data_IF_028622906649
#
_entry.id   IF_028622906649
#
_cell.length_a   1.000
_cell.length_b   1.000
_cell.length_c   1.000
_cell.angle_alpha   90.00
_cell.angle_beta   90.00
_cell.angle_gamma   90.00
#
_symmetry.space_group_name_H-M   'P 1'
#
loop_
_entity.id
_entity.type
_entity.pdbx_description
1 polymer ?
#
# COMPACT_ATOMS: atom_id res chain seq x y z
N UNK A 1 88.23 2.56 86.02
CA UNK A 1 86.45 2.99 85.86
C UNK A 1 85.54 3.80 84.65
N UNK A 2 86.54 4.86 84.68
CA UNK A 2 86.37 6.00 83.71
C UNK A 2 86.52 5.93 82.17
N UNK A 3 87.65 5.19 81.80
CA UNK A 3 87.58 4.92 80.84
C UNK A 3 86.39 3.80 80.08
N UNK A 4 85.94 2.74 80.87
CA UNK A 4 84.70 2.17 80.26
C UNK A 4 83.38 2.97 80.32
N UNK A 5 83.47 3.82 81.49
CA UNK A 5 82.56 4.77 81.15
C UNK A 5 82.03 5.79 80.44
N UNK A 6 82.99 6.34 79.60
CA UNK A 6 83.04 7.01 78.81
C UNK A 6 83.26 6.54 76.83
N UNK A 7 83.54 5.23 77.17
CA UNK A 7 83.29 4.02 76.20
C UNK A 7 82.06 3.81 76.23
N UNK A 8 80.99 3.53 76.98
CA UNK A 8 79.76 3.31 77.54
C UNK A 8 79.23 4.58 76.94
N UNK A 9 79.11 5.56 77.48
CA UNK A 9 78.66 6.58 76.83
C UNK A 9 78.75 7.05 75.57
N UNK A 10 79.99 6.99 74.73
CA UNK A 10 80.47 7.00 73.24
C UNK A 10 79.45 6.19 72.36
N UNK A 11 79.59 4.60 72.96
CA UNK A 11 78.59 3.63 72.36
C UNK A 11 77.24 3.68 71.88
N UNK A 12 76.75 4.57 73.36
CA UNK A 12 75.24 4.47 73.42
C UNK A 12 74.55 5.80 72.93
N UNK A 13 75.53 7.11 72.42
CA UNK A 13 75.49 7.71 71.51
C UNK A 13 75.17 7.19 69.95
N UNK A 14 76.38 6.66 69.55
CA UNK A 14 76.29 5.76 68.56
C UNK A 14 75.13 5.24 68.22
N UNK A 15 74.79 4.37 68.91
CA UNK A 15 73.24 3.37 69.27
C UNK A 15 71.96 4.22 68.82
N UNK A 16 71.79 5.21 69.72
CA UNK A 16 70.72 6.54 69.37
C UNK A 16 70.87 7.14 67.98
N UNK A 17 72.17 7.23 67.37
CA UNK A 17 71.97 7.71 66.46
C UNK A 17 71.45 7.03 65.11
N UNK A 18 72.68 5.96 65.14
CA UNK A 18 71.61 5.10 64.36
C UNK A 18 70.16 4.57 64.75
N UNK A 19 70.06 4.49 65.75
CA UNK A 19 68.41 4.43 65.50
C UNK A 19 67.38 5.93 64.91
N UNK A 20 67.72 6.48 65.21
CA UNK A 20 66.96 7.58 64.73
C UNK A 20 67.18 8.15 63.51
N UNK A 21 68.36 7.38 62.53
CA UNK A 21 69.15 7.22 61.42
C UNK A 21 67.95 6.34 60.97
N UNK A 22 67.90 5.12 60.98
CA UNK A 22 66.76 3.80 61.01
C UNK A 22 65.37 4.20 60.96
N UNK A 23 64.94 4.42 61.71
CA UNK A 23 63.65 5.30 61.97
C UNK A 23 63.01 6.41 60.57
N UNK A 24 64.19 7.16 60.28
CA UNK A 24 64.00 7.76 59.31
C UNK A 24 63.88 7.55 58.29
N UNK A 25 65.09 6.84 57.55
CA UNK A 25 65.22 5.77 56.52
C UNK A 25 63.49 4.75 56.62
N UNK A 26 63.35 4.09 57.39
CA UNK A 26 62.37 3.24 57.53
C UNK A 26 60.57 4.00 57.08
N UNK A 27 60.95 5.65 57.29
CA UNK A 27 59.72 6.59 57.31
C UNK A 27 59.53 6.87 55.79
N UNK A 28 60.60 7.16 55.11
CA UNK A 28 61.45 7.76 54.09
C UNK A 28 60.97 6.57 53.10
N UNK A 29 60.90 5.11 53.17
CA UNK A 29 60.58 3.94 52.57
C UNK A 29 59.72 3.75 52.27
N UNK A 30 58.74 4.55 53.67
CA UNK A 30 57.27 4.04 53.76
C UNK A 30 56.66 5.17 52.88
N UNK A 31 56.86 6.45 52.64
CA UNK A 31 56.28 7.36 51.66
C UNK A 31 56.58 7.30 50.58
N UNK A 32 58.21 6.84 50.24
CA UNK A 32 57.92 6.39 48.74
C UNK A 32 56.95 5.86 48.28
N UNK A 33 56.79 4.14 48.85
CA UNK A 33 56.27 3.72 48.33
C UNK A 33 54.59 3.85 48.53
N UNK A 34 54.00 4.68 49.52
CA UNK A 34 53.15 5.16 49.26
C UNK A 34 52.53 6.43 48.33
N UNK A 35 53.35 7.14 47.95
CA UNK A 35 53.36 7.70 47.17
C UNK A 35 53.60 7.42 45.72
N UNK A 36 53.90 6.16 45.76
CA UNK A 36 53.62 5.17 43.88
C UNK A 36 53.02 4.66 43.95
N UNK A 37 52.14 4.10 45.25
CA UNK A 37 51.08 3.52 45.21
C UNK A 37 49.21 4.59 45.29
N UNK A 38 49.67 5.85 45.51
CA UNK A 38 48.86 6.90 45.56
C UNK A 38 48.92 7.36 44.06
N UNK A 39 50.14 7.94 43.32
CA UNK A 39 50.19 7.74 41.86
C UNK A 39 49.33 6.66 40.88
N UNK A 40 49.85 5.58 41.25
CA UNK A 40 49.29 4.47 40.31
C UNK A 40 47.52 4.29 40.43
N UNK A 41 47.26 4.63 41.31
CA UNK A 41 45.92 4.30 41.85
C UNK A 41 45.25 6.19 41.14
N UNK A 42 45.87 7.10 41.01
CA UNK A 42 45.50 7.88 40.49
C UNK A 42 44.85 8.23 39.05
N UNK A 43 46.29 7.43 38.01
CA UNK A 43 46.74 7.12 36.95
C UNK A 43 45.23 6.16 36.39
N UNK A 44 45.20 5.23 37.60
CA UNK A 44 43.92 4.40 37.27
C UNK A 44 42.72 4.85 36.79
N UNK A 45 42.38 5.61 37.88
CA UNK A 45 41.29 6.08 38.44
C UNK A 45 40.61 7.18 36.69
N UNK A 46 41.95 8.07 36.47
CA UNK A 46 41.95 8.98 35.16
C UNK A 46 41.49 7.82 34.32
N UNK A 47 42.45 7.26 33.81
CA UNK A 47 42.42 5.96 32.76
C UNK A 47 40.63 5.31 32.62
N UNK A 48 40.07 5.22 33.77
CA UNK A 48 38.79 4.59 34.14
C UNK A 48 38.03 5.65 33.93
N UNK A 49 37.81 6.91 34.57
CA UNK A 49 37.01 7.73 34.04
C UNK A 49 37.82 8.61 32.38
N UNK A 50 38.14 8.18 31.86
CA UNK A 50 38.41 9.04 30.51
C UNK A 50 37.86 7.54 29.58
N UNK A 51 37.38 6.63 29.60
CA UNK A 51 37.25 5.29 29.23
C UNK A 51 35.54 5.15 29.43
N UNK A 52 35.05 5.66 30.77
CA UNK A 52 33.60 5.67 30.28
C UNK A 52 33.36 6.76 30.48
N UNK A 53 33.66 8.13 30.03
CA UNK A 53 33.22 9.34 28.89
C UNK A 53 33.61 9.08 27.74
N UNK A 54 34.18 8.45 27.36
CA UNK A 54 34.56 8.00 25.71
C UNK A 54 33.01 6.76 25.47
N UNK A 55 32.83 6.02 26.37
CA UNK A 55 31.81 5.26 26.23
C UNK A 55 30.50 5.86 26.19
N UNK A 56 30.17 6.81 27.07
CA UNK A 56 29.34 7.58 27.41
C UNK A 56 28.94 7.98 26.18
N UNK A 57 30.02 8.93 25.52
CA UNK A 57 29.90 9.43 23.86
C UNK A 57 29.25 8.61 23.15
N UNK A 58 30.41 7.52 22.75
CA UNK A 58 30.08 6.58 21.79
C UNK A 58 28.42 6.20 22.04
N UNK A 59 27.98 5.96 23.40
CA UNK A 59 26.64 5.85 23.45
C UNK A 59 25.38 6.57 22.67
N UNK A 60 26.10 7.23 23.43
CA UNK A 60 24.90 8.63 22.64
C UNK A 60 24.71 9.16 20.93
N UNK A 61 25.82 8.95 20.42
CA UNK A 61 26.34 8.94 19.00
C UNK A 61 25.68 8.00 18.27
N UNK A 62 25.56 6.77 19.01
CA UNK A 62 24.85 5.60 18.43
C UNK A 62 23.61 5.80 18.79
N UNK A 63 23.12 6.38 19.35
CA UNK A 63 21.78 6.42 19.74
C UNK A 63 21.02 7.52 18.69
N UNK A 64 21.84 8.74 18.10
CA UNK A 64 21.79 9.74 17.80
C UNK A 64 21.59 9.20 16.02
N UNK A 65 22.73 8.17 15.21
CA UNK A 65 22.56 7.40 14.11
C UNK A 65 21.45 6.94 14.32
N UNK A 66 20.89 6.11 15.13
CA UNK A 66 20.13 5.24 15.05
C UNK A 66 18.70 5.80 14.85
N UNK A 67 18.44 7.26 15.71
CA UNK A 67 17.16 7.92 15.69
C UNK A 67 17.18 8.79 14.37
N UNK A 68 18.26 9.11 13.65
CA UNK A 68 17.64 9.60 12.36
C UNK A 68 17.85 8.38 11.22
N UNK A 69 18.28 7.14 11.63
CA UNK A 69 17.46 6.18 10.69
C UNK A 69 16.38 5.96 10.48
N UNK A 70 15.73 6.02 12.00
CA UNK A 70 14.29 5.72 12.17
C UNK A 70 13.63 6.91 11.78
N UNK A 71 13.99 8.38 11.42
CA UNK A 71 13.29 9.15 11.06
C UNK A 71 12.93 9.07 9.42
N UNK A 72 14.29 8.76 9.18
CA UNK A 72 14.52 8.55 7.24
C UNK A 72 13.22 7.35 6.95
N UNK A 73 13.71 6.41 7.92
CA UNK A 73 12.63 5.30 7.73
C UNK A 73 11.23 5.60 7.36
N UNK A 74 10.84 6.28 8.35
CA UNK A 74 9.86 6.95 8.96
C UNK A 74 9.29 7.70 7.42
N UNK A 75 9.79 8.68 6.97
CA UNK A 75 9.83 9.83 6.17
C UNK A 75 9.83 8.82 4.52
N UNK A 76 10.52 8.79 4.43
CA UNK A 76 10.40 7.36 2.79
C UNK A 76 9.19 6.69 2.91
N UNK A 77 8.78 5.78 3.91
CA UNK A 77 7.33 4.80 4.58
C UNK A 77 6.79 5.16 3.91
N UNK A 78 6.35 6.56 4.84
CA UNK A 78 5.07 7.56 4.41
C UNK A 78 5.21 8.66 3.35
N UNK A 79 6.64 8.82 2.99
CA UNK A 79 6.16 9.55 1.50
C UNK A 79 5.55 8.09 0.45
N UNK A 80 5.95 6.86 0.43
CA UNK A 80 5.63 5.50 -0.12
C UNK A 80 4.70 5.31 -0.38
N UNK A 81 4.04 5.31 1.13
CA UNK A 81 2.66 4.48 1.02
C UNK A 81 1.50 5.92 0.63
N UNK A 82 1.57 6.98 0.85
CA UNK A 82 0.97 8.06 0.35
C UNK A 82 0.79 8.13 -1.51
N UNK A 83 1.96 8.12 -1.62
CA UNK A 83 2.24 7.42 -3.17
C UNK A 83 1.62 6.13 -3.87
N UNK A 84 1.85 5.33 -3.07
CA UNK A 84 1.26 4.06 -3.61
C UNK A 84 -0.43 3.86 -3.53
N UNK A 85 -0.70 4.63 -2.16
CA UNK A 85 -2.42 5.13 -2.16
C UNK A 85 -2.95 5.50 -3.50
N UNK A 86 -2.00 6.82 -3.95
CA UNK A 86 -2.50 7.70 -5.02
C UNK A 86 -2.78 6.87 -5.96
N UNK A 87 -1.48 6.10 -6.13
CA UNK A 87 -1.76 5.06 -7.36
C UNK A 87 -2.88 3.96 -7.31
N UNK A 88 -3.09 3.76 -6.39
CA UNK A 88 -4.14 2.92 -6.44
C UNK A 88 -5.36 3.52 -6.70
N UNK A 89 -5.56 4.92 -6.07
CA UNK A 89 -7.36 5.01 -6.50
C UNK A 89 -7.62 5.61 -7.70
N UNK A 90 -6.21 6.21 -8.59
CA UNK A 90 -6.31 6.26 -10.03
C UNK A 90 -6.65 4.90 -10.80
N UNK A 91 -5.98 3.70 -10.58
CA UNK A 91 -6.06 2.40 -10.86
C UNK A 91 -7.31 2.08 -10.89
N UNK A 92 -8.41 2.62 -9.70
CA UNK A 92 -9.54 1.90 -9.07
C UNK A 92 -10.12 2.71 -10.17
N UNK A 93 -10.01 4.09 -10.54
CA UNK A 93 -11.14 4.93 -11.30
C UNK A 93 -10.80 4.43 -12.56
N UNK A 94 -9.74 4.25 -13.45
CA UNK A 94 -9.66 3.94 -14.14
C UNK A 94 -10.42 2.94 -14.68
N UNK A 95 -10.20 1.35 -13.84
CA UNK A 95 -10.42 0.59 -13.82
C UNK A 95 -12.62 0.29 -13.99
N UNK A 96 -12.83 1.31 -13.09
CA UNK A 96 -14.49 1.20 -12.98
C UNK A 96 -14.87 2.41 -14.41
N UNK A 97 -14.26 3.24 -15.03
CA UNK A 97 -14.23 4.02 -16.21
C UNK A 97 -14.28 2.97 -17.22
N UNK A 98 -13.63 1.82 -17.25
CA UNK A 98 -13.20 0.74 -18.08
C UNK A 98 -14.25 -0.26 -18.27
N UNK A 99 -14.41 -0.50 -16.79
CA UNK A 99 -15.53 -1.74 -16.74
C UNK A 99 -17.12 -0.79 -17.12
N UNK A 100 -17.66 -0.05 -16.66
CA UNK A 100 -18.71 0.96 -17.20
C UNK A 100 -18.75 1.00 -18.66
N UNK A 101 -17.82 1.61 -19.27
CA UNK A 101 -18.10 1.37 -20.73
C UNK A 101 -17.92 0.07 -21.88
N UNK A 102 -17.50 -1.03 -20.95
CA UNK A 102 -17.44 -2.39 -21.60
C UNK A 102 -18.76 -2.87 -21.22
N UNK A 103 -19.63 -2.27 -20.33
CA UNK A 103 -21.06 -2.41 -20.05
C UNK A 103 -21.78 -1.86 -21.21
N UNK A 104 -21.63 -0.84 -21.22
CA UNK A 104 -22.35 -0.07 -22.47
C UNK A 104 -21.91 -0.27 -23.79
N UNK A 105 -20.65 -1.05 -24.09
CA UNK A 105 -20.59 -1.87 -25.22
C UNK A 105 -21.32 -3.15 -25.21
N UNK A 106 -21.55 -3.84 -24.32
CA UNK A 106 -22.53 -4.76 -24.71
C UNK A 106 -23.67 -4.30 -24.44
N UNK A 107 -24.42 -3.26 -23.73
CA UNK A 107 -25.94 -2.75 -23.75
C UNK A 107 -26.06 -2.84 -25.38
N UNK A 108 -25.39 -2.11 -26.39
CA UNK A 108 -25.23 -1.81 -27.56
C UNK A 108 -25.68 -2.71 -28.56
N UNK A 109 -24.53 -4.07 -28.19
CA UNK A 109 -24.42 -5.01 -28.71
C UNK A 109 -25.78 -5.35 -29.22
N UNK A 110 -26.31 -5.84 -27.52
CA UNK A 110 -27.22 -6.41 -27.56
C UNK A 110 -28.71 -6.25 -27.86
N UNK A 111 -28.97 -4.74 -27.88
CA UNK A 111 -29.87 -4.00 -28.43
C UNK A 111 -30.02 -4.16 -29.92
N UNK A 112 -28.54 -3.75 -30.68
CA UNK A 112 -28.56 -3.89 -32.25
C UNK A 112 -28.93 -5.35 -32.74
N UNK A 113 -28.88 -6.80 -31.64
CA UNK A 113 -29.31 -7.50 -31.96
C UNK A 113 -30.73 -8.15 -31.91
N UNK A 114 -31.47 -7.66 -31.30
CA UNK A 114 -32.90 -7.45 -31.24
C UNK A 114 -33.58 -6.79 -31.97
N UNK A 115 -32.60 -5.17 -32.26
CA UNK A 115 -33.17 -4.53 -33.59
C UNK A 115 -33.14 -5.18 -34.76
N UNK A 116 -32.04 -6.26 -34.92
CA UNK A 116 -32.12 -7.14 -36.59
C UNK A 116 -32.91 -7.74 -36.28
N UNK A 117 -33.33 -8.71 -35.13
CA UNK A 117 -34.54 -9.73 -34.88
C UNK A 117 -35.98 -9.10 -35.39
N UNK A 118 -36.21 -8.10 -34.59
CA UNK A 118 -37.35 -7.35 -34.95
C UNK A 118 -37.80 -6.95 -36.17
N UNK A 119 -36.83 -6.24 -36.95
CA UNK A 119 -36.57 -6.10 -38.62
C UNK A 119 -36.74 -7.16 -39.48
N UNK A 120 -35.96 -8.47 -38.88
CA UNK A 120 -35.97 -9.50 -39.37
C UNK A 120 -37.11 -10.48 -39.87
N UNK A 121 -38.27 -10.24 -38.75
CA UNK A 121 -39.58 -10.59 -38.13
C UNK A 121 -40.79 -9.27 -39.69
N UNK A 122 -40.54 -8.13 -39.16
CA UNK A 122 -41.23 -7.38 -39.79
C UNK A 122 -40.93 -7.67 -41.44
N UNK A 123 -39.75 -7.75 -42.40
CA UNK A 123 -39.55 -8.11 -43.40
C UNK A 123 -40.21 -9.45 -44.11
N UNK A 124 -40.67 -10.31 -42.97
CA UNK A 124 -40.50 -11.97 -43.67
C UNK A 124 -41.94 -11.97 -43.24
N UNK A 125 -42.64 -10.64 -42.25
CA UNK A 125 -44.44 -10.28 -42.49
C UNK A 125 -44.64 -9.40 -43.30
N UNK A 126 -43.88 -8.80 -43.99
CA UNK A 126 -44.26 -8.57 -45.29
C UNK A 126 -44.71 -9.03 -46.66
N UNK A 127 -43.11 -9.99 -46.31
CA UNK A 127 -43.44 -11.08 -47.87
C UNK A 127 -44.49 -11.55 -47.72
N UNK A 128 -44.93 -12.35 -46.40
CA UNK A 128 -45.98 -12.66 -46.66
C UNK A 128 -47.12 -12.04 -46.87
N UNK A 129 -47.45 -11.33 -46.51
CA UNK A 129 -48.91 -10.12 -46.77
C UNK A 129 -48.55 -10.25 -48.43
N UNK A 130 -47.51 -9.70 -49.38
CA UNK A 130 -47.52 -9.59 -50.54
C UNK A 130 -47.35 -11.05 -51.37
N UNK A 131 -47.55 -11.62 -50.93
CA UNK A 131 -46.96 -12.99 -51.70
C UNK A 131 -48.40 -13.28 -52.12
N UNK A 132 -49.49 -12.67 -52.07
CA UNK A 132 -50.44 -12.29 -53.40
C UNK A 132 -52.06 -12.86 -52.91
N UNK A 133 -52.95 -12.09 -53.73
CA UNK A 133 -54.38 -12.42 -53.63
C UNK A 133 -54.90 -13.87 -53.35
N UNK A 134 -55.20 -13.66 -52.58
CA UNK A 134 -55.56 -15.41 -52.47
C UNK A 134 -57.11 -15.38 -52.59
N UNK A 135 -57.62 -16.08 -53.73
CA UNK A 135 -58.70 -16.16 -54.17
C UNK A 135 -59.07 -17.61 -53.55
N UNK A 136 -60.11 -17.62 -52.60
CA UNK A 136 -60.32 -19.09 -52.13
C UNK A 136 -61.16 -19.99 -53.37
N UNK A 137 -61.47 -21.26 -54.09
CA UNK A 137 -62.28 -21.83 -54.93
C UNK A 137 -63.46 -22.81 -53.81
N UNK A 138 -63.03 -23.08 -52.63
CA UNK A 138 -64.39 -24.20 -51.93
C UNK A 138 -64.27 -22.97 -50.84
N UNK A 139 -65.44 -23.53 -50.06
CA UNK A 139 -65.57 -23.33 -48.44
C UNK A 139 -64.25 -23.72 -47.67
N UNK A 140 -64.33 -24.72 -48.25
CA UNK A 140 -63.08 -25.24 -46.90
C UNK A 140 -61.77 -24.58 -47.12
N UNK A 141 -61.30 -24.24 -48.43
CA UNK A 141 -60.33 -23.50 -48.33
C UNK A 141 -60.60 -21.96 -48.28
N UNK A 142 -61.44 -21.52 -48.05
CA UNK A 142 -61.84 -20.05 -47.37
C UNK A 142 -61.43 -20.50 -45.88
N UNK A 143 -62.44 -21.39 -45.22
CA UNK A 143 -61.78 -21.06 -43.99
C UNK A 143 -60.54 -21.53 -42.91
N UNK A 144 -59.95 -22.58 -44.20
CA UNK A 144 -58.39 -22.78 -43.71
C UNK A 144 -57.73 -21.64 -43.87
N UNK A 145 -58.05 -20.85 -45.06
CA UNK A 145 -57.29 -19.63 -45.00
C UNK A 145 -57.47 -18.27 -43.76
N UNK A 146 -58.55 -18.29 -43.61
CA UNK A 146 -58.85 -17.44 -42.24
C UNK A 146 -58.26 -17.66 -41.03
N UNK A 147 -58.46 -19.28 -40.77
CA UNK A 147 -57.37 -19.70 -39.86
C UNK A 147 -55.80 -19.41 -39.56
N UNK A 148 -55.25 -19.32 -40.89
CA UNK A 148 -53.96 -18.86 -41.37
C UNK A 148 -53.55 -17.57 -40.61
N UNK A 149 -54.81 -16.76 -41.15
CA UNK A 149 -54.46 -15.33 -40.92
C UNK A 149 -54.98 -15.09 -39.50
N UNK A 150 -55.47 -15.59 -38.82
CA UNK A 150 -55.50 -15.18 -37.38
C UNK A 150 -54.33 -15.50 -36.73
N UNK A 151 -53.93 -16.59 -36.85
CA UNK A 151 -52.49 -17.22 -36.77
C UNK A 151 -51.28 -16.57 -36.68
N UNK A 152 -51.37 -15.62 -38.15
CA UNK A 152 -50.35 -14.82 -38.59
C UNK A 152 -50.87 -13.59 -37.41
N UNK A 153 -52.05 -12.65 -37.62
CA UNK A 153 -52.40 -12.05 -37.01
C UNK A 153 -51.52 -11.77 -35.67
N UNK A 154 -51.81 -12.79 -34.68
CA UNK A 154 -51.05 -12.97 -33.64
C UNK A 154 -49.42 -12.87 -33.45
N UNK A 155 -48.47 -13.56 -34.42
CA UNK A 155 -47.47 -13.25 -34.94
C UNK A 155 -46.87 -11.81 -34.85
N UNK A 156 -48.19 -11.09 -35.80
CA UNK A 156 -48.09 -9.59 -35.84
C UNK A 156 -47.72 -8.89 -34.60
N UNK A 157 -48.91 -9.30 -34.00
CA UNK A 157 -49.40 -8.70 -32.65
C UNK A 157 -47.86 -8.64 -31.58
N UNK A 158 -47.36 -10.11 -31.24
CA UNK A 158 -46.20 -10.06 -30.76
C UNK A 158 -44.93 -9.50 -31.18
N UNK A 159 -44.49 -9.31 -32.75
CA UNK A 159 -44.02 -8.51 -33.31
C UNK A 159 -43.85 -7.20 -32.84
N UNK A 160 -45.19 -6.30 -32.91
CA UNK A 160 -45.18 -5.27 -32.34
C UNK A 160 -44.73 -5.04 -31.35
N UNK A 161 -45.18 -5.82 -29.90
CA UNK A 161 -45.00 -5.87 -28.79
C UNK A 161 -43.33 -5.89 -28.76
N UNK A 162 -42.52 -6.85 -29.39
CA UNK A 162 -41.27 -6.57 -29.58
C UNK A 162 -40.30 -5.49 -29.66
N UNK A 163 -41.49 -4.52 -31.12
CA UNK A 163 -40.79 -3.41 -31.26
C UNK A 163 -40.79 -2.75 -30.45
N UNK A 164 -41.95 -2.34 -29.48
CA UNK A 164 -42.00 -1.43 -28.38
C UNK A 164 -41.12 -1.29 -27.54
N UNK A 165 -40.75 -2.96 -27.39
CA UNK A 165 -39.61 -3.20 -25.99
C UNK A 165 -38.18 -2.79 -26.67
N UNK A 166 -38.19 -2.88 -27.39
CA UNK A 166 -37.11 -2.15 -28.28
C UNK A 166 -36.19 -0.88 -28.31
N UNK A 167 -37.59 -0.10 -28.52
CA UNK A 167 -37.68 1.32 -28.84
C UNK A 167 -37.92 1.26 -26.95
N UNK A 168 -38.21 0.98 -26.18
CA UNK A 168 -37.86 1.17 -24.86
C UNK A 168 -36.69 0.99 -23.74
N UNK A 169 -36.06 0.34 -24.54
CA UNK A 169 -34.76 0.05 -24.17
C UNK A 169 -34.31 0.87 -25.03
N UNK A 170 -34.01 1.42 -25.95
CA UNK A 170 -33.32 2.88 -26.65
C UNK A 170 -33.33 3.95 -26.00
N UNK A 171 -34.93 4.53 -25.58
CA UNK A 171 -35.09 5.35 -25.12
C UNK A 171 -34.09 5.65 -23.23
N UNK A 172 -34.51 4.28 -22.66
CA UNK A 172 -33.81 3.92 -21.41
C UNK A 172 -32.17 4.47 -21.86
N UNK A 173 -31.78 4.23 -22.70
CA UNK A 173 -29.81 3.82 -23.00
C UNK A 173 -29.76 5.42 -23.08
N UNK A 174 -30.56 6.09 -23.68
CA UNK A 174 -30.14 7.55 -24.10
C UNK A 174 -30.74 8.01 -22.87
N UNK A 175 -31.54 7.93 -22.18
CA UNK A 175 -31.89 8.75 -20.68
C UNK A 175 -30.19 8.56 -19.78
N UNK A 176 -29.55 7.28 -19.83
CA UNK A 176 -28.39 6.77 -19.05
C UNK A 176 -27.47 7.71 -19.75
N UNK A 177 -27.66 8.60 -20.59
CA UNK A 177 -26.65 8.85 -21.17
C UNK A 177 -25.28 7.89 -21.63
N UNK A 178 -25.76 6.96 -22.19
CA UNK A 178 -24.32 6.50 -22.66
C UNK A 178 -23.37 6.58 -23.71
N UNK A 179 -22.52 6.47 -23.82
CA UNK A 179 -21.30 6.63 -24.11
C UNK A 179 -21.69 7.45 -26.16
N UNK A 180 -21.75 6.25 -26.24
CA UNK A 180 -22.59 6.25 -27.84
C UNK A 180 -23.92 6.42 -27.99
N UNK A 181 -24.63 7.73 -27.86
CA UNK A 181 -25.82 7.84 -28.18
C UNK A 181 -26.81 8.19 -29.55
N UNK A 182 -25.84 8.45 -30.98
CA UNK A 182 -25.92 8.48 -31.98
C UNK A 182 -26.23 7.06 -32.37
N UNK A 183 -25.26 5.96 -32.46
CA UNK A 183 -25.22 4.45 -32.90
C UNK A 183 -26.46 4.37 -31.94
N UNK A 184 -27.29 4.93 -31.12
CA UNK A 184 -28.29 3.96 -30.35
C UNK A 184 -30.05 4.77 -31.01
N UNK A 185 -29.61 6.16 -31.51
CA UNK A 185 -30.62 6.50 -32.13
C UNK A 185 -30.68 6.15 -33.72
N UNK A 186 -29.30 6.03 -34.32
CA UNK A 186 -29.33 5.00 -35.87
C UNK A 186 -30.27 3.44 -35.59
N UNK A 187 -30.27 2.98 -34.74
CA UNK A 187 -31.25 2.06 -34.33
C UNK A 187 -32.30 2.11 -34.13
N UNK A 188 -32.97 3.35 -34.01
CA UNK A 188 -34.37 3.71 -34.08
C UNK A 188 -34.73 4.46 -34.75
N UNK A 189 -34.12 4.95 -35.95
CA UNK A 189 -34.80 4.98 -36.87
C UNK A 189 -34.77 4.72 -38.44
N UNK A 190 -35.03 3.38 -38.28
CA UNK A 190 -34.81 2.78 -39.47
C UNK A 190 -35.97 1.62 -39.80
#
# INVERSE_FOLDING_TARGET
MQQLDEAQGQMEELFQERKIKLELFLQLRIFERDAIDRTRRWVNIRRLRHHADKALTMNNLTFDVIHQGQELLQYVTEDLLEFLHEKQQELDLAAEQHRRHLEQCVQLRHLQAEVKQVLGWIRNGESMLNAGLITASSLQEAEQLQKEHEQFQHAIEKTHQSALQVQQKAEALLQANHYDMDMIRDCAEK
#
